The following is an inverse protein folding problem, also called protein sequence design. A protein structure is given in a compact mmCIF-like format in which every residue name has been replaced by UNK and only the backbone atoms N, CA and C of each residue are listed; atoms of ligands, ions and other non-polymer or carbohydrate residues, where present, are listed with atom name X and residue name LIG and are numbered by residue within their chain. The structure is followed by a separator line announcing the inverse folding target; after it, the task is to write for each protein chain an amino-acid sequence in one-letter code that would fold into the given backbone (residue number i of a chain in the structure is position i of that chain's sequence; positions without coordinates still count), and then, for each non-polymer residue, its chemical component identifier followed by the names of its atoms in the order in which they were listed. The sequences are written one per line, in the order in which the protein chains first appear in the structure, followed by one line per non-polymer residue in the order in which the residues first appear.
data_IF_825598738706
#
_entry.id   IF_825598738706
#
_cell.length_a   1.000
_cell.length_b   1.000
_cell.length_c   1.000
_cell.angle_alpha   90.00
_cell.angle_beta   90.00
_cell.angle_gamma   90.00
#
_symmetry.space_group_name_H-M   'P 1'
#
loop_
_entity.id
_entity.type
_entity.pdbx_description
1 polymer ?
#
# COMPACT_ATOMS: atom_id res chain seq x y z
N UNK A 1 -25.39 17.36 -2.54
CA UNK A 1 -23.70 17.59 -2.35
C UNK A 1 -22.96 18.10 -3.44
N UNK A 2 -22.48 19.22 -3.61
CA UNK A 2 -21.98 20.16 -4.58
C UNK A 2 -20.49 20.38 -4.40
N UNK A 3 -19.83 20.51 -5.74
CA UNK A 3 -18.28 20.39 -5.39
C UNK A 3 -17.95 21.54 -6.20
N UNK A 4 -17.03 22.09 -6.43
CA UNK A 4 -16.01 23.40 -7.30
C UNK A 4 -15.44 23.08 -7.45
N UNK A 5 -14.59 22.51 -8.77
CA UNK A 5 -12.98 22.68 -9.65
C UNK A 5 -12.63 23.67 -9.48
N UNK A 6 -11.34 24.19 -8.59
CA UNK A 6 -10.61 24.97 -9.39
C UNK A 6 -11.04 26.65 -8.58
N UNK A 7 -11.55 26.45 -7.08
CA UNK A 7 -11.84 27.75 -6.42
C UNK A 7 -12.47 28.62 -7.26
N UNK A 8 -13.61 28.13 -7.91
CA UNK A 8 -14.39 29.61 -8.48
C UNK A 8 -15.57 28.94 -7.72
N UNK A 9 -16.11 30.20 -6.43
CA UNK A 9 -16.90 30.05 -5.87
C UNK A 9 -18.68 30.39 -6.46
N UNK A 10 -18.61 29.37 -7.12
CA UNK A 10 -20.17 29.70 -7.40
C UNK A 10 -21.45 29.61 -6.03
N UNK A 11 -21.48 30.39 -6.19
CA UNK A 11 -22.88 30.91 -5.11
C UNK A 11 -24.53 30.53 -5.71
N UNK A 12 -24.30 29.65 -6.74
CA UNK A 12 -25.93 29.26 -6.55
C UNK A 12 -25.70 27.95 -5.86
N UNK A 13 -27.45 28.46 -4.86
CA UNK A 13 -27.87 27.27 -4.28
C UNK A 13 -28.20 26.19 -5.30
N UNK A 14 -27.64 25.42 -5.18
CA UNK A 14 -28.11 24.12 -5.99
C UNK A 14 -29.70 22.82 -4.66
N UNK A 15 -30.34 22.97 -5.36
CA UNK A 15 -31.64 22.40 -4.63
C UNK A 15 -32.10 21.33 -4.88
N UNK A 16 -32.35 19.94 -4.03
CA UNK A 16 -32.91 19.20 -4.15
C UNK A 16 -34.24 18.48 -3.64
N UNK A 17 -35.10 18.55 -4.50
CA UNK A 17 -36.55 18.48 -3.69
C UNK A 17 -37.18 19.78 -3.10
N UNK A 18 -36.22 20.95 -3.34
CA UNK A 18 -37.14 22.33 -2.98
C UNK A 18 -35.98 22.43 -1.60
N UNK A 19 -35.27 21.53 -1.12
CA UNK A 19 -34.05 22.01 -0.16
C UNK A 19 -32.81 22.63 -0.17
N UNK A 20 -32.00 23.64 0.08
CA UNK A 20 -31.38 24.14 0.02
C UNK A 20 -29.67 22.89 0.28
N UNK A 21 -29.04 22.56 -0.86
CA UNK A 21 -27.96 21.19 -0.53
C UNK A 21 -26.85 22.48 0.42
N UNK A 22 -26.26 22.02 1.24
CA UNK A 22 -25.15 22.75 1.88
C UNK A 22 -24.01 22.37 0.65
N UNK A 23 -23.22 23.68 0.65
CA UNK A 23 -21.59 23.64 0.24
C UNK A 23 -20.71 22.82 1.03
N UNK A 24 -20.02 21.99 1.27
CA UNK A 24 -19.12 21.17 1.98
C UNK A 24 -17.70 21.30 1.40
N UNK A 25 -16.47 21.19 1.98
CA UNK A 25 -15.47 21.09 1.92
C UNK A 25 -14.91 19.65 2.24
N UNK A 26 -15.10 18.66 2.61
CA UNK A 26 -15.09 17.24 2.27
C UNK A 26 -16.43 16.68 2.44
N UNK A 27 -16.83 15.43 2.00
CA UNK A 27 -17.65 14.30 2.15
C UNK A 27 -17.01 13.00 2.55
N UNK A 28 -18.07 12.28 3.46
CA UNK A 28 -17.77 10.89 2.88
C UNK A 28 -18.62 10.31 2.22
N UNK A 29 -17.85 9.46 1.29
CA UNK A 29 -18.87 8.63 0.13
C UNK A 29 -18.02 6.98 -0.41
N UNK A 30 -18.70 6.07 0.58
CA UNK A 30 -18.15 4.84 0.51
C UNK A 30 -17.05 4.97 1.04
N UNK A 31 -16.57 5.14 2.61
CA UNK A 31 -15.66 4.96 3.26
C UNK A 31 -14.35 5.68 2.85
N UNK A 32 -14.74 6.73 1.38
CA UNK A 32 -13.48 7.65 1.22
C UNK A 32 -14.02 9.26 1.69
N UNK A 33 -12.64 9.61 1.84
CA UNK A 33 -12.75 11.23 2.52
C UNK A 33 -12.52 11.99 0.93
N UNK A 34 -13.76 12.53 0.36
CA UNK A 34 -13.71 12.97 -1.02
C UNK A 34 -13.36 14.58 -0.61
N UNK A 35 -12.64 15.35 -0.94
CA UNK A 35 -12.47 16.89 -0.56
C UNK A 35 -12.19 17.85 -1.76
N UNK A 36 -12.67 19.21 -1.72
CA UNK A 36 -13.02 19.72 -2.27
C UNK A 36 -12.07 20.19 -3.58
N UNK A 37 -10.38 19.89 -2.98
CA UNK A 37 -9.53 20.58 -3.34
C UNK A 37 -9.14 19.40 -4.54
N UNK A 38 -9.62 18.30 -4.33
CA UNK A 38 -9.75 16.95 -5.71
C UNK A 38 -8.41 16.43 -5.33
N UNK A 39 -7.71 16.76 -3.86
CA UNK A 39 -6.70 15.68 -3.84
C UNK A 39 -7.06 14.76 -2.53
N UNK A 40 -6.89 13.29 -3.00
CA UNK A 40 -7.22 12.27 -2.28
C UNK A 40 -5.88 12.02 -1.01
N UNK A 41 -5.19 12.48 -0.74
CA UNK A 41 -4.00 12.68 -0.07
C UNK A 41 -4.59 12.82 1.21
N UNK A 42 -5.78 13.21 2.00
CA UNK A 42 -6.08 12.54 3.29
C UNK A 42 -6.33 11.33 3.49
N UNK A 43 -7.51 11.18 2.20
CA UNK A 43 -7.92 9.43 2.19
C UNK A 43 -6.38 8.57 2.18
N UNK A 44 -5.38 8.69 1.68
CA UNK A 44 -4.37 8.09 1.31
C UNK A 44 -3.29 8.07 2.98
N UNK A 45 -3.84 9.28 3.77
CA UNK A 45 -3.26 9.51 5.33
C UNK A 45 -3.79 8.62 5.99
N UNK A 46 -5.31 8.48 5.86
CA UNK A 46 -5.98 7.87 6.97
C UNK A 46 -5.68 6.45 6.75
N UNK A 47 -5.92 5.95 5.18
CA UNK A 47 -5.86 4.38 5.00
C UNK A 47 -4.28 3.38 5.51
N UNK A 48 -3.24 4.74 5.50
CA UNK A 48 -1.86 4.82 5.90
C UNK A 48 -2.02 4.25 7.21
N UNK A 49 -2.62 5.26 8.31
CA UNK A 49 -2.70 5.10 9.80
C UNK A 49 -3.62 3.89 9.80
N UNK A 50 -4.72 3.32 9.43
CA UNK A 50 -5.22 1.79 9.32
C UNK A 50 -4.26 0.96 9.48
N UNK A 51 -3.83 1.20 8.13
CA UNK A 51 -2.40 0.22 7.59
C UNK A 51 -1.29 0.06 8.91
N UNK A 52 -1.25 0.76 9.36
CA UNK A 52 0.16 0.66 10.60
C UNK A 52 -0.57 0.07 11.61
N UNK A 53 -1.93 0.89 12.33
CA UNK A 53 -2.64 -0.21 13.43
C UNK A 53 -2.55 -1.54 13.11
N UNK A 54 -3.23 -1.73 11.96
CA UNK A 54 -3.19 -3.45 11.90
C UNK A 54 -2.09 -4.46 11.31
N UNK A 55 -1.03 -3.78 10.74
CA UNK A 55 0.20 -4.35 11.01
C UNK A 55 0.71 -4.98 12.12
N UNK A 56 0.80 -3.73 13.34
CA UNK A 56 0.91 -3.76 14.27
C UNK A 56 0.11 -4.93 15.17
N UNK A 57 -0.92 -4.70 15.37
CA UNK A 57 -1.62 -5.85 15.43
C UNK A 57 -1.78 -7.25 15.20
N UNK A 58 -1.51 -7.59 14.06
CA UNK A 58 -1.02 -8.54 13.53
C UNK A 58 0.39 -9.37 14.09
N UNK A 59 1.11 -8.19 13.95
CA UNK A 59 2.54 -8.46 14.28
C UNK A 59 2.47 -9.24 15.57
N UNK A 60 1.81 -8.20 16.71
CA UNK A 60 1.57 -8.63 18.07
C UNK A 60 0.99 -9.97 18.05
N UNK A 61 0.12 -10.17 17.30
CA UNK A 61 -0.53 -11.80 17.28
C UNK A 61 0.24 -12.88 17.21
N UNK A 62 1.19 -12.51 15.75
CA UNK A 62 2.40 -13.08 15.37
C UNK A 62 3.68 -13.47 15.69
N UNK A 63 3.67 -12.73 17.18
CA UNK A 63 5.11 -12.47 17.95
C UNK A 63 6.06 -13.41 17.80
N UNK A 64 5.88 -14.70 17.90
CA UNK A 64 6.87 -16.00 17.25
C UNK A 64 6.67 -16.71 16.30
N UNK A 65 6.23 -16.19 15.37
CA UNK A 65 5.84 -16.58 14.12
C UNK A 65 7.26 -16.15 13.39
N UNK A 66 7.60 -16.95 12.22
CA UNK A 66 8.95 -16.65 11.31
C UNK A 66 8.33 -15.22 10.62
N UNK A 67 9.18 -14.13 10.52
CA UNK A 67 9.04 -12.53 9.47
C UNK A 67 8.14 -13.12 8.25
N UNK A 68 8.84 -13.56 7.42
CA UNK A 68 7.64 -14.38 6.26
C UNK A 68 6.06 -14.39 6.70
N UNK A 69 5.86 -15.28 7.55
CA UNK A 69 4.57 -15.53 8.41
C UNK A 69 3.55 -14.17 8.46
N UNK A 70 4.56 -13.55 9.11
CA UNK A 70 3.92 -11.96 9.65
C UNK A 70 3.82 -11.08 8.65
N UNK A 71 4.50 -11.21 7.73
CA UNK A 71 4.49 -10.28 6.14
C UNK A 71 3.01 -10.62 5.65
N UNK A 72 3.33 -11.71 5.14
CA UNK A 72 2.05 -12.93 4.57
C UNK A 72 0.84 -12.37 5.30
N UNK A 73 0.38 -12.33 6.57
CA UNK A 73 -0.83 -12.03 6.92
C UNK A 73 -0.49 -10.85 6.80
N UNK A 74 -0.16 -9.55 7.28
CA UNK A 74 -0.17 -7.88 6.98
C UNK A 74 -0.61 -8.04 5.33
N UNK A 75 0.05 -8.71 4.35
CA UNK A 75 -0.54 -8.77 3.25
C UNK A 75 -1.49 -8.83 3.07
N UNK A 76 -2.12 -9.96 3.31
CA UNK A 76 -3.55 -10.76 3.07
C UNK A 76 -4.71 -9.66 3.89
N UNK A 77 -4.55 -9.21 5.16
CA UNK A 77 -5.23 -8.59 6.30
C UNK A 77 -5.60 -6.99 6.62
N UNK A 78 -3.82 -6.49 6.29
CA UNK A 78 -3.72 -4.99 6.85
C UNK A 78 -4.05 -4.34 4.84
N UNK A 79 -3.53 -4.72 4.05
CA UNK A 79 -3.29 -4.12 2.90
C UNK A 79 -4.37 -4.12 1.75
N UNK A 80 -5.43 -3.54 2.25
CA UNK A 80 -6.61 -3.66 1.69
C UNK A 80 -6.70 -2.25 1.63
N UNK A 81 -6.55 -1.61 0.91
CA UNK A 81 -6.66 -0.23 0.55
C UNK A 81 -7.59 0.36 -0.80
N UNK A 82 -8.83 -0.27 -0.51
CA UNK A 82 -9.77 0.17 -1.21
C UNK A 82 -10.04 2.06 -1.69
N UNK A 83 -9.93 1.95 -2.74
CA UNK A 83 -10.65 3.85 -3.16
C UNK A 83 -9.03 4.35 -3.79
N UNK A 84 -8.00 3.16 -3.52
CA UNK A 84 -6.61 3.56 -4.03
C UNK A 84 -6.67 4.37 -5.46
N UNK A 85 -7.64 3.22 -6.16
CA UNK A 85 -7.32 3.31 -7.92
C UNK A 85 -8.11 4.89 -8.32
N UNK A 86 -8.74 6.16 -6.56
CA UNK A 86 -8.67 7.26 -6.89
C UNK A 86 -7.13 8.45 -6.75
N UNK A 87 -6.34 7.38 -5.94
CA UNK A 87 -5.02 8.68 -5.29
C UNK A 87 -4.58 8.90 -6.76
N UNK A 88 -3.63 9.78 -6.40
CA UNK A 88 -2.43 10.04 -7.35
C UNK A 88 -1.01 9.62 -6.43
N UNK A 89 -0.86 8.23 -7.31
CA UNK A 89 -0.34 7.46 -7.06
C UNK A 89 1.70 7.40 -6.99
N UNK A 90 1.39 8.66 -7.75
CA UNK A 90 3.10 9.17 -7.38
C UNK A 90 3.10 10.81 -6.84
N UNK A 91 1.90 10.96 -5.63
CA UNK A 91 2.03 11.92 -5.16
C UNK A 91 2.82 11.47 -3.68
N UNK A 92 2.50 12.40 -2.69
CA UNK A 92 3.41 12.50 -1.38
C UNK A 92 2.21 11.75 -0.43
N UNK A 93 1.48 11.64 -0.65
CA UNK A 93 0.04 10.65 0.29
C UNK A 93 0.43 9.35 -0.26
N UNK A 94 0.21 8.84 -1.23
CA UNK A 94 0.58 6.97 -1.67
C UNK A 94 1.95 7.14 -1.13
N UNK A 95 3.14 7.81 -1.62
CA UNK A 95 4.44 7.41 -1.58
C UNK A 95 4.65 7.55 0.26
N UNK A 96 3.84 7.63 1.07
CA UNK A 96 4.09 8.11 2.63
C UNK A 96 3.43 6.81 2.93
N UNK A 97 2.31 5.86 2.36
CA UNK A 97 1.73 4.73 2.26
C UNK A 97 2.76 3.62 2.12
N UNK A 98 3.59 3.73 0.67
CA UNK A 98 4.30 2.53 0.67
C UNK A 98 5.43 2.38 1.64
N UNK A 99 6.17 3.47 1.71
CA UNK A 99 7.35 3.60 2.62
C UNK A 99 7.03 3.31 4.08
N UNK A 100 5.33 3.00 4.63
CA UNK A 100 4.91 1.84 5.78
C UNK A 100 4.82 0.54 5.36
N UNK A 101 5.05 0.36 4.07
CA UNK A 101 5.41 -1.22 4.29
C UNK A 101 6.83 -1.45 4.58
N UNK A 102 7.55 -0.81 3.93
CA UNK A 102 9.18 -0.65 4.42
C UNK A 102 9.28 -0.85 5.59
N UNK A 103 8.72 0.19 6.26
CA UNK A 103 8.46 0.13 7.88
C UNK A 103 8.46 -1.23 8.40
N UNK A 104 6.94 -1.73 8.22
CA UNK A 104 6.55 -2.82 8.27
C UNK A 104 7.27 -4.10 8.57
N UNK A 105 8.19 -4.07 7.17
CA UNK A 105 9.33 -5.08 7.03
C UNK A 105 10.42 -5.12 7.94
N UNK A 106 10.79 -3.90 7.79
CA UNK A 106 11.40 -3.64 8.86
C UNK A 106 11.41 -4.17 10.37
N UNK A 107 10.23 -3.93 11.13
CA UNK A 107 10.02 -4.34 11.56
C UNK A 107 9.72 -5.65 12.16
N UNK A 108 8.91 -6.42 11.20
CA UNK A 108 8.66 -8.00 11.17
C UNK A 108 10.29 -8.59 11.37
N UNK A 109 11.24 -8.22 10.76
CA UNK A 109 13.00 -8.62 11.21
C UNK A 109 13.39 -8.14 11.35
N UNK A 110 13.52 -7.40 12.71
CA UNK A 110 13.89 -6.55 13.71
C UNK A 110 14.89 -5.35 13.72
N UNK A 111 15.08 -5.02 12.13
CA UNK A 111 16.40 -4.55 11.41
C UNK A 111 15.82 -3.13 11.43
N UNK A 112 17.16 -2.37 12.02
CA UNK A 112 17.00 -0.79 11.92
C UNK A 112 16.06 -0.12 11.11
N UNK A 113 15.20 0.97 11.55
CA UNK A 113 14.60 1.63 10.83
C UNK A 113 15.42 2.90 9.56
N UNK A 114 17.00 2.69 9.35
CA UNK A 114 17.69 3.39 9.05
C UNK A 114 18.20 2.40 7.65
N UNK A 115 18.14 1.26 7.91
CA UNK A 115 18.87 0.00 7.05
C UNK A 115 18.05 0.35 5.43
N UNK A 116 18.73 0.18 4.52
CA UNK A 116 18.11 0.45 3.16
C UNK A 116 17.00 -0.13 2.16
N UNK A 117 16.59 1.35 2.34
CA UNK A 117 14.98 0.77 1.55
C UNK A 117 14.94 -0.84 0.26
N UNK A 118 16.16 -0.73 -0.42
CA UNK A 118 16.24 -1.44 -1.43
C UNK A 118 16.71 -3.05 -0.97
N UNK A 119 17.14 -3.39 0.19
CA UNK A 119 17.57 -4.39 0.92
C UNK A 119 15.95 -5.25 0.97
N UNK A 120 15.09 -3.89 1.71
CA UNK A 120 13.64 -4.28 2.51
C UNK A 120 12.93 -5.14 1.23
N UNK A 121 12.56 -4.26 0.20
CA UNK A 121 12.15 -4.29 -1.46
C UNK A 121 12.58 -5.71 -1.87
N UNK A 122 13.77 -5.92 -2.00
CA UNK A 122 14.36 -6.75 -2.58
C UNK A 122 14.56 -8.33 -1.98
N UNK A 123 14.86 -8.24 -0.90
CA UNK A 123 15.75 -9.57 0.20
C UNK A 123 14.38 -9.84 1.49
N UNK A 124 14.06 -9.00 2.27
CA UNK A 124 13.31 -8.96 3.71
C UNK A 124 11.80 -9.80 3.22
N UNK A 125 11.26 -8.77 1.94
CA UNK A 125 9.91 -9.07 1.64
C UNK A 125 9.53 -10.41 1.32
N UNK A 126 10.42 -11.37 1.08
CA UNK A 126 10.36 -12.58 1.02
C UNK A 126 10.01 -13.27 -0.30
N UNK A 127 9.46 -12.42 -1.09
CA UNK A 127 8.91 -12.46 -2.55
C UNK A 127 7.33 -12.32 -2.01
N UNK A 128 6.88 -11.88 -0.96
CA UNK A 128 5.89 -10.87 -0.95
C UNK A 128 5.36 -9.49 -1.70
N UNK A 129 4.36 -9.47 -2.37
CA UNK A 129 4.45 -8.08 -3.18
C UNK A 129 4.15 -6.98 -2.32
N UNK A 130 4.78 -5.85 -2.32
CA UNK A 130 4.65 -4.59 -1.83
C UNK A 130 3.26 -4.02 -1.84
N UNK A 131 3.10 -3.23 -1.10
CA UNK A 131 1.82 -2.51 -0.62
C UNK A 131 2.04 -1.63 -2.62
N UNK A 132 3.33 -1.14 -2.53
CA UNK A 132 3.25 -0.48 -4.22
C UNK A 132 2.56 -0.82 -5.56
N UNK A 133 3.13 -2.36 -5.37
CA UNK A 133 3.36 -2.96 -6.23
C UNK A 133 1.58 -3.53 -6.37
N UNK A 134 0.62 -3.97 -5.49
CA UNK A 134 -0.82 -3.90 -5.21
C UNK A 134 -1.43 -3.09 -5.29
N UNK A 135 -1.00 -1.94 -5.09
CA UNK A 135 -1.94 -0.54 -5.50
C UNK A 135 -1.72 -0.22 -6.70
N UNK A 136 -0.57 -0.29 -7.58
CA UNK A 136 -0.34 -0.34 -9.10
C UNK A 136 -0.70 -0.97 -9.76
N UNK A 137 -0.77 -2.49 -9.31
CA UNK A 137 -1.41 -3.61 -9.90
C UNK A 137 -3.22 -3.68 -9.80
N UNK A 138 -3.74 -2.84 -8.60
CA UNK A 138 -5.40 -2.45 -8.63
C UNK A 138 -5.63 -1.42 -9.49
N UNK A 139 -4.66 -0.66 -9.43
CA UNK A 139 -4.93 0.85 -10.06
C UNK A 139 -5.22 0.11 -12.06
N UNK A 140 -3.77 -0.28 -11.93
CA UNK A 140 -3.65 -0.84 -13.87
C UNK A 140 -5.38 -1.74 -14.28
N UNK A 141 -5.54 -2.50 -13.14
CA UNK A 141 -6.58 -3.51 -13.73
C UNK A 141 -8.25 -2.85 -13.54
N UNK A 142 -7.89 -1.68 -12.63
CA UNK A 142 -8.80 -0.61 -12.18
C UNK A 142 -9.84 -0.01 -14.19
N UNK A 143 -8.68 0.35 -14.05
CA UNK A 143 -8.46 1.35 -15.36
C UNK A 143 -8.38 0.53 -17.08
N UNK A 144 -8.06 -0.76 -16.47
CA UNK A 144 -8.79 -1.44 -17.74
C UNK A 144 -10.28 -1.94 -18.29
N UNK A 145 -10.71 -2.61 -16.85
CA UNK A 145 -12.27 -2.36 -16.33
C UNK A 145 -13.37 -1.38 -16.96
N UNK A 146 -12.85 -0.07 -17.01
CA UNK A 146 -12.98 1.20 -17.85
C UNK A 146 -13.36 1.15 -18.61
N UNK A 147 -12.14 0.57 -19.34
CA UNK A 147 -12.14 0.73 -20.89
C UNK A 147 -12.85 -0.15 -21.88
N UNK A 148 -13.09 -1.34 -20.77
CA UNK A 148 -14.04 -2.19 -21.43
C UNK A 148 -15.71 -2.54 -20.73
N UNK A 149 -15.62 -1.41 -20.09
CA UNK A 149 -17.14 -1.20 -19.63
C UNK A 149 -18.21 -1.07 -20.30
N UNK A 150 -19.54 -1.87 -20.63
CA UNK A 150 -20.26 -1.99 -21.22
C UNK A 150 -21.07 -0.54 -21.46
N UNK A 151 -21.28 0.09 -20.63
CA UNK A 151 -21.18 2.38 -21.15
C UNK A 151 -20.31 2.42 -21.97
N UNK A 152 -20.73 2.91 -23.12
CA UNK A 152 -20.06 3.69 -23.71
C UNK A 152 -19.50 4.70 -23.22
N UNK A 153 -20.36 5.56 -22.79
CA UNK A 153 -19.99 6.72 -21.59
C UNK A 153 -19.24 6.91 -20.94
N UNK A 154 -18.42 6.02 -20.22
CA UNK A 154 -17.57 5.38 -19.11
C UNK A 154 -16.59 4.86 -20.13
N UNK A 155 -16.45 4.51 -21.15
CA UNK A 155 -14.92 4.19 -21.84
C UNK A 155 -15.12 5.29 -22.54
N UNK A 156 -15.88 6.32 -22.88
CA UNK A 156 -15.34 7.75 -23.63
C UNK A 156 -14.60 8.50 -22.46
N UNK A 157 -15.29 8.72 -21.20
CA UNK A 157 -14.91 9.19 -20.33
C UNK A 157 -13.45 8.43 -20.07
N UNK A 158 -13.55 7.54 -19.62
CA UNK A 158 -11.75 6.71 -19.30
C UNK A 158 -10.97 6.89 -20.44
N UNK A 159 -11.25 7.12 -21.69
CA UNK A 159 -10.30 7.51 -23.15
C UNK A 159 -9.89 9.10 -22.76
N UNK A 160 -11.12 9.70 -22.22
CA UNK A 160 -10.64 11.54 -22.19
C UNK A 160 -9.44 11.14 -20.83
N UNK A 161 -10.19 10.92 -19.88
CA UNK A 161 -9.28 11.51 -19.01
C UNK A 161 -7.90 10.57 -18.35
N UNK A 162 -7.96 9.23 -18.99
CA UNK A 162 -6.92 8.40 -19.39
C UNK A 162 -5.60 9.13 -20.26
N UNK A 163 -5.76 10.61 -21.14
CA UNK A 163 -5.19 11.01 -22.22
C UNK A 163 -4.68 12.30 -21.84
N UNK A 164 -5.58 12.64 -20.94
CA UNK A 164 -5.26 14.19 -20.41
C UNK A 164 -4.19 14.13 -19.03
N UNK A 165 -2.87 14.14 -18.74
CA UNK A 165 -1.56 14.62 -18.63
C UNK A 165 -1.63 15.42 -17.50
N UNK A 166 -2.90 16.38 -17.16
CA UNK A 166 -3.70 17.07 -16.49
C UNK A 166 -4.48 16.41 -15.14
N UNK A 167 -5.19 15.57 -15.92
CA UNK A 167 -5.84 14.31 -14.57
C UNK A 167 -5.12 13.74 -13.81
N UNK A 168 -5.52 13.28 -12.74
CA UNK A 168 -4.81 12.40 -11.62
C UNK A 168 -4.70 11.27 -12.61
N UNK A 169 -5.33 10.78 -13.23
CA UNK A 169 -5.59 9.60 -14.08
C UNK A 169 -4.51 9.27 -15.22
N UNK A 170 -4.57 10.34 -15.97
CA UNK A 170 -3.70 10.53 -17.10
C UNK A 170 -2.63 10.33 -16.42
N UNK A 171 -2.04 11.46 -15.74
CA UNK A 171 -0.75 11.52 -14.88
C UNK A 171 -0.45 10.22 -14.17
N UNK A 172 -1.03 9.06 -13.44
CA UNK A 172 -0.84 8.09 -13.09
C UNK A 172 -0.42 7.07 -14.36
N UNK A 173 -0.67 7.41 -14.92
CA UNK A 173 -0.61 6.28 -16.81
C UNK A 173 0.78 6.54 -16.89
N UNK A 174 1.12 7.87 -17.23
CA UNK A 174 1.84 7.82 -18.08
C UNK A 174 3.34 7.87 -16.63
N UNK A 175 3.08 8.20 -16.01
CA UNK A 175 4.31 7.87 -15.03
C UNK A 175 4.60 6.35 -14.83
N UNK A 176 3.58 5.47 -14.49
CA UNK A 176 3.74 4.00 -14.73
C UNK A 176 4.34 3.28 -15.74
N UNK A 177 3.79 3.98 -17.23
CA UNK A 177 5.15 3.75 -18.48
C UNK A 177 6.07 4.21 -18.27
N UNK A 178 6.72 5.61 -17.76
CA UNK A 178 7.52 5.98 -17.84
C UNK A 178 8.94 5.24 -16.97
N UNK A 179 7.97 4.63 -15.99
CA UNK A 179 8.57 3.73 -14.92
C UNK A 179 8.89 2.70 -15.24
N UNK A 180 7.90 1.78 -15.59
CA UNK A 180 8.18 0.37 -15.89
C UNK A 180 8.48 0.30 -17.58
N UNK A 181 8.42 0.96 -18.76
CA UNK A 181 8.45 0.91 -19.43
C UNK A 181 7.06 -0.01 -20.29
N UNK A 182 5.82 0.07 -19.57
CA UNK A 182 4.97 -0.62 -19.90
C UNK A 182 3.44 0.53 -20.79
N UNK A 183 3.10 -0.18 -21.94
CA UNK A 183 1.85 0.81 -22.24
C UNK A 183 0.58 0.11 -21.39
N UNK A 184 0.10 1.50 -20.32
CA UNK A 184 -0.91 1.46 -19.85
C UNK A 184 -2.39 0.58 -20.51
N UNK A 185 -2.23 0.81 -21.65
CA UNK A 185 -3.63 1.18 -22.41
C UNK A 185 -3.54 -0.96 -22.85
N UNK A 186 -2.27 -2.06 -23.06
CA UNK A 186 -2.71 -3.06 -23.08
C UNK A 186 -2.07 -4.24 -22.52
N UNK A 187 -1.06 -3.56 -21.52
CA UNK A 187 -0.08 -4.66 -20.28
C UNK A 187 -1.23 -4.50 -19.11
N UNK A 188 -0.74 -5.72 -18.74
CA UNK A 188 -2.17 -6.34 -17.50
C UNK A 188 -0.88 -6.13 -16.13
N UNK A 189 -2.16 -6.33 -14.76
CA UNK A 189 -1.31 -6.16 -13.98
C UNK A 189 -0.32 -7.38 -13.29
N UNK A 190 -0.17 -7.98 -14.44
CA UNK A 190 0.62 -9.76 -14.36
C UNK A 190 2.19 -9.36 -14.99
N UNK A 191 2.03 -8.67 -16.14
CA UNK A 191 2.66 -7.75 -16.54
C UNK A 191 3.98 -6.77 -15.92
N UNK A 192 3.28 -5.85 -15.07
CA UNK A 192 3.35 -5.14 -14.13
C UNK A 192 4.09 -6.26 -12.95
N UNK A 193 3.89 -6.89 -12.55
CA UNK A 193 4.29 -8.22 -11.29
C UNK A 193 5.69 -8.61 -12.14
N UNK A 194 5.40 -9.04 -13.18
CA UNK A 194 6.54 -9.92 -13.84
C UNK A 194 8.00 -8.21 -13.88
N UNK A 195 7.60 -7.16 -14.06
CA UNK A 195 8.77 -6.02 -14.18
C UNK A 195 9.14 -5.72 -12.61
N UNK A 196 7.92 -5.91 -11.80
CA UNK A 196 8.36 -5.65 -10.66
C UNK A 196 9.69 -7.03 -9.84
N UNK A 197 9.12 -7.80 -10.42
CA UNK A 197 9.89 -9.62 -9.80
C UNK A 197 11.25 -9.60 -10.77
N UNK A 198 11.15 -9.10 -11.86
CA UNK A 198 12.76 -8.90 -12.76
C UNK A 198 14.04 -8.20 -12.42
N UNK A 199 13.84 -7.50 -11.12
CA UNK A 199 15.01 -7.04 -10.48
C UNK A 199 15.89 -7.91 -10.15
N UNK A 200 17.20 -8.11 -10.89
CA UNK A 200 18.40 -8.94 -10.53
C UNK A 200 18.98 -8.33 -9.50
N UNK A 201 19.37 -8.82 -8.24
CA UNK A 201 20.13 -8.58 -7.30
C UNK A 201 21.15 -8.75 -8.22
N UNK A 202 22.29 -7.90 -7.80
CA UNK A 202 23.84 -8.14 -8.75
C UNK A 202 24.48 -9.27 -8.14
N UNK A 203 25.06 -9.93 -8.88
CA UNK A 203 25.53 -11.11 -8.17
C UNK A 203 26.41 -11.00 -7.14
N UNK A 204 27.44 -9.82 -7.37
CA UNK A 204 28.11 -9.25 -5.94
C UNK A 204 27.58 -8.89 -4.69
N UNK A 205 25.97 -8.50 -4.43
CA UNK A 205 25.26 -8.60 -3.61
C UNK A 205 24.79 -10.06 -2.88
N UNK A 206 24.10 -10.88 -3.56
CA UNK A 206 23.45 -11.90 -3.39
C UNK A 206 24.04 -12.83 -2.60
N UNK A 207 25.14 -12.84 -2.55
CA UNK A 207 25.48 -14.45 -0.97
C UNK A 207 25.89 -13.08 -0.15
N UNK A 208 26.20 -12.05 -0.08
CA UNK A 208 25.96 -11.13 1.45
C UNK A 208 24.51 -11.06 1.81
N UNK A 209 23.78 -10.56 1.14
CA UNK A 209 22.26 -10.80 1.51
C UNK A 209 22.11 -11.88 1.85
N UNK A 210 22.35 -12.90 1.15
CA UNK A 210 21.81 -14.42 1.63
C UNK A 210 22.14 -14.56 2.75
N UNK A 211 23.71 -14.67 3.50
CA UNK A 211 24.19 -14.67 4.68
C UNK A 211 23.55 -13.46 5.94
N UNK A 212 23.27 -12.43 5.22
CA UNK A 212 22.29 -11.50 5.93
C UNK A 212 21.20 -11.95 7.10
N UNK A 213 20.20 -12.72 5.87
CA UNK A 213 19.06 -13.33 6.07
C UNK A 213 19.13 -14.45 7.10
N UNK A 214 20.30 -15.29 6.66
CA UNK A 214 20.66 -16.69 7.42
C UNK A 214 20.77 -16.28 8.78
N UNK A 215 21.91 -15.06 8.77
CA UNK A 215 21.82 -14.63 10.34
C UNK A 215 21.33 -13.69 11.07
N UNK A 216 20.19 -13.51 10.63
CA UNK A 216 18.57 -12.54 11.06
C UNK A 216 17.65 -13.79 11.56
N UNK A 217 17.49 -14.87 10.83
CA UNK A 217 16.91 -16.51 11.35
C UNK A 217 17.62 -16.86 12.44
N UNK A 218 18.67 -17.12 12.32
CA UNK A 218 19.52 -17.84 13.54
C UNK A 218 19.40 -16.63 14.56
N UNK A 219 19.40 -15.49 14.61
CA UNK A 219 19.18 -14.71 15.75
C UNK A 219 17.85 -14.50 16.22
N UNK A 220 16.75 -14.82 15.14
CA UNK A 220 15.65 -14.94 15.79
C UNK A 220 15.18 -16.32 16.46
N UNK A 221 15.56 -17.28 16.06
CA UNK A 221 15.31 -18.61 16.76
C UNK A 221 16.09 -18.83 17.82
N UNK A 222 17.44 -17.81 18.09
CA UNK A 222 17.63 -17.82 19.56
C UNK A 222 16.97 -17.35 20.72
N UNK A 223 16.37 -15.93 19.85
CA UNK A 223 14.98 -15.04 20.76
C UNK A 223 14.14 -15.93 21.34
N UNK A 224 13.18 -16.46 20.19
CA UNK A 224 12.42 -17.86 20.90
C UNK A 224 12.67 -19.01 21.85
N UNK A 225 14.32 -19.27 21.10
CA UNK A 225 14.69 -19.86 22.52
C UNK A 225 14.72 -19.62 23.63
N UNK A 226 14.96 -18.46 23.90
CA UNK A 226 15.92 -17.78 25.12
C UNK A 226 14.70 -17.47 25.81
N UNK A 227 13.33 -17.05 25.14
CA UNK A 227 11.65 -16.75 25.85
C UNK A 227 10.96 -17.34 26.39
N UNK A 228 11.36 -19.38 25.06
CA UNK A 228 10.41 -20.47 26.03
C UNK A 228 11.17 -20.81 27.19
N UNK A 229 12.89 -20.31 27.07
CA UNK A 229 13.41 -20.73 28.60
C UNK A 229 12.96 -20.09 29.67
N UNK A 230 12.93 -18.97 29.69
CA UNK A 230 12.74 -17.88 30.63
C UNK A 230 11.10 -18.62 31.13
N UNK A 231 9.65 -18.58 30.35
CA UNK A 231 8.91 -18.53 30.32
C UNK A 231 8.64 -20.37 31.13
N UNK A 232 9.65 -21.22 30.96
CA UNK A 232 10.09 -22.35 31.67
C UNK A 232 10.12 -22.66 32.77
N UNK A 233 11.63 -21.55 33.21
CA UNK A 233 12.03 -21.33 34.31
C UNK A 233 10.75 -20.33 35.16
N UNK A 234 10.12 -19.54 34.59
CA UNK A 234 9.17 -18.37 35.47
C UNK A 234 8.02 -19.96 36.25
N UNK A 235 7.29 -21.02 35.50
CA UNK A 235 6.82 -21.77 35.84
C UNK A 235 6.98 -22.82 36.54
N UNK A 236 8.60 -23.54 36.47
CA UNK A 236 9.33 -24.16 37.69
C UNK A 236 8.98 -23.44 38.94
N UNK A 237 9.82 -22.04 38.77
CA UNK A 237 9.56 -21.46 40.12
C UNK A 237 8.08 -21.31 40.63
N UNK A 238 7.13 -21.02 39.68
CA UNK A 238 5.95 -20.86 40.60
C UNK A 238 5.73 -21.99 41.29
N UNK A 239 5.83 -23.24 40.68
CA UNK A 239 5.49 -24.78 41.24
C UNK A 239 6.10 -25.22 42.48
N UNK A 240 7.72 -24.99 42.73
CA UNK A 240 8.77 -24.96 43.51
C UNK A 240 8.28 -23.77 45.13
N UNK A 241 7.65 -22.76 44.82
CA UNK A 241 6.79 -21.79 45.43
C UNK A 241 5.41 -21.79 46.01
N UNK A 242 4.92 -23.01 45.59
CA UNK A 242 3.35 -23.29 45.72
C UNK A 242 2.69 -24.35 47.00
#
# INVERSE_FOLDING_TARGET
MCWTLNNVQYQASLQLYGVDLPWVTSAVHLDHELHQVGTMEHDAKVRRAIFIQNSTDIREMFEFAHPAQVLQAVNVYASHFYGSMLWNLYGPGAGQVFRSWNTCVKLAWGVPRWSHNYFVEHVLSCGIPSVRQKVLGQYLGFFKKLLVSESSEIRLLANIVGRDAGSVTGSNLINLEEEFGLDPWTSSSSQLAEKYSGYEIPAEDGWRLSLLVKLLDQKREMEVMNEKTKTISELIDSLCYS
#
